data_IF_602913593463
#
_entry.id   IF_602913593463
#
_cell.length_a   1.000
_cell.length_b   1.000
_cell.length_c   1.000
_cell.angle_alpha   90.00
_cell.angle_beta   90.00
_cell.angle_gamma   90.00
#
_symmetry.space_group_name_H-M   'P 1'
#
loop_
_entity.id
_entity.type
_entity.pdbx_description
1 polymer ?
#
# COMPACT_ATOMS: atom_id res chain seq x y z
N UNK A 1 -37.19 -25.29 8.10
CA UNK A 1 -36.93 -24.30 9.00
C UNK A 1 -35.89 -23.36 8.70
N UNK A 2 -35.78 -23.02 7.61
CA UNK A 2 -34.68 -22.09 6.93
C UNK A 2 -35.06 -21.10 5.90
N UNK A 3 -36.01 -20.46 5.94
CA UNK A 3 -36.79 -19.89 4.74
C UNK A 3 -37.09 -18.04 5.61
N UNK A 4 -36.67 -17.75 6.63
CA UNK A 4 -37.37 -16.74 7.68
C UNK A 4 -35.84 -15.76 8.00
N UNK A 5 -34.46 -15.76 7.33
CA UNK A 5 -33.71 -14.89 7.26
C UNK A 5 -32.91 -14.29 6.25
N UNK A 6 -33.92 -14.13 5.49
CA UNK A 6 -33.86 -13.26 4.33
C UNK A 6 -34.73 -11.97 3.83
N UNK A 7 -34.86 -11.28 4.56
CA UNK A 7 -35.66 -10.23 4.57
C UNK A 7 -34.92 -8.59 5.09
N UNK A 8 -33.67 -8.49 4.57
CA UNK A 8 -32.83 -7.63 4.47
C UNK A 8 -33.67 -6.77 3.31
N UNK A 9 -33.95 -5.46 3.41
CA UNK A 9 -34.34 -4.52 3.13
C UNK A 9 -33.97 -4.62 1.66
N UNK A 10 -34.26 -5.31 0.13
CA UNK A 10 -34.20 -4.88 -0.68
C UNK A 10 -34.39 -3.70 -0.85
N UNK A 11 -33.47 -2.28 -1.48
CA UNK A 11 -33.92 -1.21 -1.58
C UNK A 11 -33.99 -1.45 -2.88
N UNK A 12 -35.61 -0.96 -2.92
CA UNK A 12 -35.98 -1.15 -4.16
C UNK A 12 -35.37 0.02 -5.40
N UNK A 13 -34.61 -0.81 -6.95
CA UNK A 13 -33.90 0.24 -7.91
C UNK A 13 -34.73 1.25 -7.72
N UNK A 14 -34.09 2.53 -7.92
CA UNK A 14 -34.70 3.51 -8.16
C UNK A 14 -34.45 4.12 -10.02
N UNK A 15 -35.34 4.41 -10.79
CA UNK A 15 -35.22 4.49 -12.45
C UNK A 15 -35.59 6.12 -12.29
N UNK A 16 -35.03 7.04 -13.01
CA UNK A 16 -35.31 8.46 -13.22
C UNK A 16 -35.53 8.24 -15.05
N UNK A 17 -36.45 8.97 -15.55
CA UNK A 17 -37.14 8.63 -17.09
C UNK A 17 -37.20 10.16 -16.93
N UNK A 18 -37.31 10.82 -17.78
CA UNK A 18 -36.89 12.43 -18.26
C UNK A 18 -36.98 12.54 -20.03
N UNK A 19 -38.37 12.78 -20.08
CA UNK A 19 -38.71 13.06 -21.66
C UNK A 19 -40.33 14.49 -21.49
N UNK A 20 -39.62 15.13 -22.30
CA UNK A 20 -40.61 16.60 -22.27
C UNK A 20 -42.19 16.31 -22.80
N UNK A 21 -41.94 15.05 -23.60
CA UNK A 21 -43.94 14.33 -23.82
C UNK A 21 -44.27 13.65 -23.14
N UNK A 22 -45.41 13.76 -22.08
CA UNK A 22 -45.54 13.59 -20.86
C UNK A 22 -46.39 11.69 -21.29
N UNK A 23 -46.57 11.59 -22.50
CA UNK A 23 -47.17 10.37 -22.84
C UNK A 23 -45.71 9.07 -23.10
N UNK A 24 -44.76 9.68 -23.15
CA UNK A 24 -43.67 8.66 -23.11
C UNK A 24 -43.28 8.37 -21.68
N UNK A 25 -43.28 9.57 -20.66
CA UNK A 25 -43.25 9.59 -19.59
C UNK A 25 -44.00 8.16 -18.86
N UNK A 26 -45.42 8.74 -18.89
CA UNK A 26 -46.50 7.79 -18.39
C UNK A 26 -46.47 6.18 -18.90
N UNK A 27 -45.57 5.75 -20.33
CA UNK A 27 -45.37 4.70 -20.78
C UNK A 27 -44.40 3.79 -20.01
N UNK A 28 -43.13 4.47 -20.18
CA UNK A 28 -42.02 4.12 -19.10
C UNK A 28 -42.29 3.67 -18.01
N UNK A 29 -43.02 4.58 -17.15
CA UNK A 29 -43.26 4.70 -15.50
C UNK A 29 -44.34 3.29 -15.42
N UNK A 30 -45.35 3.19 -16.31
CA UNK A 30 -46.16 2.13 -16.14
C UNK A 30 -45.14 0.43 -16.14
N UNK A 31 -44.71 0.71 -16.89
CA UNK A 31 -44.03 -0.68 -17.69
C UNK A 31 -42.66 -0.62 -16.62
N UNK A 32 -42.22 -0.06 -15.54
CA UNK A 32 -41.36 0.54 -14.90
C UNK A 32 -41.72 -0.22 -13.50
N UNK A 33 -42.63 0.36 -13.40
CA UNK A 33 -43.51 0.40 -11.86
C UNK A 33 -44.10 -1.51 -11.66
N UNK A 34 -44.40 -1.66 -13.00
CA UNK A 34 -44.85 -2.86 -13.35
C UNK A 34 -43.80 -4.45 -12.89
N UNK A 35 -42.37 -3.96 -12.93
CA UNK A 35 -41.23 -4.46 -12.79
C UNK A 35 -41.08 -4.75 -11.46
N UNK A 36 -41.30 -3.88 -10.80
CA UNK A 36 -40.97 -3.50 -9.17
C UNK A 36 -40.02 -2.16 -9.06
N UNK A 37 -40.01 -1.27 -9.94
CA UNK A 37 -38.50 -0.38 -9.90
C UNK A 37 -39.34 0.60 -9.14
N UNK A 38 -38.94 1.43 -8.26
CA UNK A 38 -39.54 2.76 -8.09
C UNK A 38 -38.78 3.95 -9.39
N UNK A 39 -39.95 4.74 -9.89
CA UNK A 39 -40.14 5.65 -11.01
C UNK A 39 -40.00 7.27 -11.09
N UNK A 40 -39.10 7.48 -10.73
CA UNK A 40 -39.12 8.96 -10.79
C UNK A 40 -39.05 9.21 -11.93
N UNK A 41 -39.24 11.22 -12.14
CA UNK A 41 -39.90 11.73 -13.43
C UNK A 41 -39.57 13.12 -13.70
N UNK A 42 -38.82 13.65 -15.02
CA UNK A 42 -38.45 14.90 -14.87
C UNK A 42 -39.28 15.60 -16.25
N UNK A 43 -39.40 16.57 -16.69
CA UNK A 43 -39.80 17.10 -17.62
C UNK A 43 -39.01 18.34 -18.45
N UNK A 44 -37.94 17.88 -18.09
CA UNK A 44 -36.46 19.02 -18.64
C UNK A 44 -35.01 18.50 -18.39
N UNK A 45 -34.40 18.55 -18.61
CA UNK A 45 -32.65 18.67 -17.85
C UNK A 45 -32.73 19.07 -16.69
N UNK A 46 -33.07 20.55 -16.32
CA UNK A 46 -33.08 20.84 -15.19
C UNK A 46 -33.69 20.22 -14.11
N UNK A 47 -34.89 19.80 -14.44
CA UNK A 47 -35.76 19.01 -13.58
C UNK A 47 -34.68 17.73 -13.18
N UNK A 48 -34.44 17.27 -14.38
CA UNK A 48 -33.65 15.67 -14.39
C UNK A 48 -32.42 15.77 -13.68
N UNK A 49 -31.38 16.86 -13.19
CA UNK A 49 -30.50 17.46 -12.52
C UNK A 49 -30.96 17.33 -10.93
N UNK A 50 -31.88 17.93 -10.62
CA UNK A 50 -32.74 18.42 -9.18
C UNK A 50 -33.05 17.43 -8.41
N UNK A 51 -33.70 16.28 -10.19
CA UNK A 51 -33.90 14.25 -9.18
C UNK A 51 -32.34 13.64 -8.85
N UNK A 52 -31.97 13.90 -9.95
CA UNK A 52 -29.90 12.94 -9.52
C UNK A 52 -29.97 13.32 -7.95
N UNK A 53 -30.00 14.66 -8.09
CA UNK A 53 -28.72 15.58 -6.66
C UNK A 53 -29.86 15.23 -5.41
N UNK A 54 -31.16 15.27 -5.79
CA UNK A 54 -31.53 14.43 -4.40
C UNK A 54 -32.42 13.21 -4.28
N UNK A 55 -32.45 12.22 -5.13
CA UNK A 55 -32.85 10.51 -4.92
C UNK A 55 -31.82 10.04 -5.46
N UNK A 56 -30.91 10.35 -6.31
CA UNK A 56 -29.53 9.04 -6.17
C UNK A 56 -29.87 8.60 -6.92
N UNK A 57 -30.55 8.03 -8.36
CA UNK A 57 -30.73 7.32 -8.92
C UNK A 57 -30.22 5.96 -9.51
N UNK A 58 -30.32 4.74 -9.63
CA UNK A 58 -29.38 3.54 -10.04
C UNK A 58 -29.67 4.17 -11.72
N UNK A 59 -30.35 4.01 -12.30
CA UNK A 59 -30.23 4.41 -14.28
C UNK A 59 -30.95 5.69 -14.56
N UNK A 60 -30.64 6.28 -15.46
CA UNK A 60 -31.55 7.56 -15.76
C UNK A 60 -31.62 7.11 -17.43
N UNK A 61 -33.20 7.09 -17.88
CA UNK A 61 -33.12 6.98 -19.29
C UNK A 61 -33.92 8.65 -19.65
N UNK A 62 -33.05 9.20 -20.63
CA UNK A 62 -32.99 10.52 -20.75
C UNK A 62 -33.30 10.50 -22.52
N UNK A 63 -34.73 11.20 -22.47
CA UNK A 63 -34.40 11.89 -24.24
C UNK A 63 -33.63 13.10 -24.23
N UNK A 64 -33.28 12.94 -25.53
CA UNK A 64 -32.18 14.00 -26.16
C UNK A 64 -32.84 15.21 -26.44
N UNK A 65 -33.99 15.64 -27.01
CA UNK A 65 -34.37 17.04 -27.17
C UNK A 65 -35.92 17.24 -26.36
N UNK A 66 -35.29 18.04 -25.37
CA UNK A 66 -35.75 18.43 -24.74
C UNK A 66 -36.13 19.94 -24.37
N UNK A 67 -36.83 21.02 -23.64
CA UNK A 67 -36.79 22.29 -23.71
C UNK A 67 -35.65 22.82 -22.42
N UNK A 68 -34.94 24.17 -22.37
CA UNK A 68 -34.18 24.70 -21.15
C UNK A 68 -32.69 24.15 -21.28
N UNK A 69 -32.73 23.00 -21.32
CA UNK A 69 -31.47 21.89 -21.62
C UNK A 69 -31.34 20.39 -21.97
N UNK A 70 -30.74 20.33 -22.88
CA UNK A 70 -30.44 19.09 -24.22
C UNK A 70 -30.45 17.67 -23.22
N UNK A 71 -30.64 16.87 -23.45
CA UNK A 71 -29.96 15.35 -23.10
C UNK A 71 -28.46 15.32 -22.69
N UNK A 72 -27.60 15.92 -23.73
CA UNK A 72 -25.86 15.97 -24.11
C UNK A 72 -25.59 16.67 -22.59
N UNK A 73 -26.05 17.74 -22.62
CA UNK A 73 -25.68 18.88 -21.14
C UNK A 73 -26.07 18.19 -19.95
N UNK A 74 -27.24 18.00 -19.72
CA UNK A 74 -27.68 16.64 -18.81
C UNK A 74 -26.27 15.68 -18.59
N UNK A 75 -26.22 14.45 -19.52
CA UNK A 75 -24.87 13.66 -19.53
C UNK A 75 -23.57 13.99 -19.02
N UNK A 76 -23.44 15.64 -19.37
CA UNK A 76 -21.75 16.66 -19.32
C UNK A 76 -22.35 16.27 -17.57
N UNK A 77 -22.92 16.75 -17.24
CA UNK A 77 -23.24 17.11 -15.90
C UNK A 77 -23.10 16.34 -14.90
N UNK A 78 -24.15 15.18 -15.11
CA UNK A 78 -23.34 13.70 -14.33
C UNK A 78 -22.47 13.13 -14.71
N UNK A 79 -21.53 13.19 -15.33
CA UNK A 79 -20.26 13.15 -15.32
C UNK A 79 -19.31 13.78 -15.41
N UNK A 80 -19.47 14.80 -14.71
CA UNK A 80 -18.68 16.15 -13.89
C UNK A 80 -18.72 16.02 -12.52
N UNK A 81 -19.48 15.16 -12.26
CA UNK A 81 -19.64 14.88 -10.61
C UNK A 81 -18.97 13.69 -10.04
N UNK A 82 -18.33 13.04 -9.69
CA UNK A 82 -18.41 12.27 -8.94
C UNK A 82 -18.60 11.13 -8.07
N UNK A 83 -20.13 11.72 -7.81
CA UNK A 83 -21.25 11.35 -6.97
C UNK A 83 -21.80 10.62 -7.94
N UNK A 84 -22.31 11.26 -9.23
CA UNK A 84 -22.86 10.73 -10.20
C UNK A 84 -22.29 10.35 -11.18
N UNK A 85 -20.94 10.40 -11.77
CA UNK A 85 -20.75 9.81 -12.98
C UNK A 85 -20.73 8.66 -13.05
N UNK A 86 -21.16 7.79 -12.37
CA UNK A 86 -21.21 5.90 -12.73
C UNK A 86 -22.58 5.63 -12.66
N UNK A 87 -23.55 6.89 -12.59
CA UNK A 87 -24.87 6.64 -12.74
C UNK A 87 -25.33 5.76 -14.39
N UNK A 88 -25.39 4.83 -14.60
CA UNK A 88 -26.08 4.56 -15.99
C UNK A 88 -26.84 5.42 -16.44
N UNK A 89 -26.90 5.44 -17.98
CA UNK A 89 -27.56 7.05 -18.82
C UNK A 89 -28.14 6.13 -19.97
N UNK A 90 -29.29 6.02 -20.10
CA UNK A 90 -29.72 5.34 -21.59
C UNK A 90 -30.57 6.57 -22.40
N UNK A 91 -29.80 7.17 -23.78
CA UNK A 91 -30.37 7.90 -24.43
C UNK A 91 -31.52 7.87 -25.15
N UNK A 92 -32.27 8.14 -24.64
CA UNK A 92 -33.87 7.93 -26.49
C UNK A 92 -33.99 9.01 -27.37
N UNK A 93 -33.84 8.45 -28.48
CA UNK A 93 -33.48 9.15 -29.64
C UNK A 93 -34.45 9.19 -30.79
N UNK A 94 -34.77 10.33 -31.35
CA UNK A 94 -35.76 9.93 -32.74
C UNK A 94 -35.06 9.10 -33.58
N UNK A 95 -35.82 8.82 -34.76
CA UNK A 95 -35.20 7.91 -35.57
C UNK A 95 -34.53 8.68 -36.93
N UNK A 96 -34.80 9.98 -37.09
CA UNK A 96 -34.16 10.74 -38.37
C UNK A 96 -32.37 11.48 -38.07
N UNK A 97 -32.08 10.98 -37.10
CA UNK A 97 -30.37 11.59 -36.80
C UNK A 97 -30.14 10.55 -36.01
N UNK A 98 -29.81 9.00 -37.12
CA UNK A 98 -29.43 8.00 -35.71
C UNK A 98 -28.05 7.75 -36.19
N UNK A 99 -26.73 8.52 -36.56
CA UNK A 99 -25.25 8.20 -36.85
C UNK A 99 -24.42 9.31 -35.76
N UNK A 100 -25.40 10.49 -36.32
CA UNK A 100 -24.48 11.44 -35.72
C UNK A 100 -24.83 11.55 -34.30
N UNK A 101 -26.26 11.25 -33.71
CA UNK A 101 -26.45 11.34 -32.42
C UNK A 101 -26.03 10.06 -31.46
N UNK A 102 -26.01 8.95 -32.23
CA UNK A 102 -25.19 8.07 -31.91
C UNK A 102 -23.77 8.25 -31.47
N UNK A 103 -23.25 8.83 -32.02
CA UNK A 103 -21.43 8.74 -31.67
C UNK A 103 -21.85 10.30 -30.39
N UNK A 104 -22.36 11.55 -31.08
CA UNK A 104 -22.43 12.09 -29.73
C UNK A 104 -22.87 11.64 -28.33
N UNK A 105 -23.94 11.06 -28.44
CA UNK A 105 -24.17 9.95 -27.07
C UNK A 105 -23.11 9.31 -26.46
N UNK A 106 -22.34 8.59 -27.26
CA UNK A 106 -20.99 7.86 -26.46
C UNK A 106 -19.92 9.14 -26.48
N UNK A 107 -19.61 10.03 -27.29
CA UNK A 107 -18.88 11.30 -26.74
C UNK A 107 -19.33 12.05 -25.53
N UNK A 108 -20.58 11.84 -25.39
CA UNK A 108 -20.79 12.80 -24.43
C UNK A 108 -20.82 11.98 -23.00
N UNK A 109 -20.43 10.43 -22.63
CA UNK A 109 -20.37 9.88 -22.02
C UNK A 109 -21.62 8.46 -21.59
N UNK A 110 -22.85 8.87 -22.39
CA UNK A 110 -23.77 7.61 -22.29
C UNK A 110 -23.38 6.50 -22.53
N UNK A 111 -24.26 5.66 -22.03
CA UNK A 111 -23.94 3.77 -21.82
C UNK A 111 -24.76 3.20 -22.69
N UNK A 112 -25.71 3.81 -23.00
CA UNK A 112 -26.70 3.58 -24.27
C UNK A 112 -27.48 4.30 -25.08
N UNK A 113 -28.14 3.91 -25.75
CA UNK A 113 -29.21 4.57 -26.06
C UNK A 113 -30.68 3.76 -27.44
N UNK A 114 -31.40 4.06 -26.82
CA UNK A 114 -32.70 4.12 -27.99
C UNK A 114 -33.45 4.97 -28.51
N UNK A 115 -33.91 4.07 -29.77
CA UNK A 115 -34.43 4.95 -30.92
C UNK A 115 -36.26 4.79 -30.58
N UNK A 116 -37.16 6.00 -30.78
CA UNK A 116 -38.18 6.11 -30.77
C UNK A 116 -38.74 5.85 -32.02
N UNK A 117 -39.84 5.00 -32.61
CA UNK A 117 -40.73 4.41 -32.04
C UNK A 117 -39.73 3.14 -31.35
N UNK A 118 -39.90 2.80 -29.59
CA UNK A 118 -39.23 2.06 -29.04
C UNK A 118 -40.43 0.76 -28.36
N UNK A 119 -39.62 -0.39 -28.61
CA UNK A 119 -40.13 -1.64 -27.87
C UNK A 119 -40.07 -1.77 -26.34
N UNK A 120 -40.86 -2.18 -25.66
CA UNK A 120 -41.05 -1.81 -24.36
C UNK A 120 -40.13 -3.27 -23.59
N UNK A 121 -40.00 -4.51 -24.73
CA UNK A 121 -39.12 -5.17 -24.34
C UNK A 121 -37.60 -4.72 -24.58
N UNK A 122 -36.87 -4.40 -25.59
CA UNK A 122 -35.90 -3.86 -26.17
C UNK A 122 -35.28 -2.51 -24.60
N UNK A 123 -36.32 -1.60 -24.04
CA UNK A 123 -36.36 -0.98 -22.76
C UNK A 123 -35.51 -1.82 -21.54
N UNK A 124 -36.64 -2.85 -21.45
CA UNK A 124 -36.48 -3.52 -20.21
C UNK A 124 -34.91 -4.51 -20.44
N UNK A 125 -34.94 -4.44 -21.32
CA UNK A 125 -33.65 -5.29 -21.64
C UNK A 125 -32.45 -4.66 -21.22
N UNK A 126 -32.39 -3.46 -21.54
CA UNK A 126 -31.24 -2.04 -21.38
C UNK A 126 -31.27 -2.01 -20.08
N UNK A 127 -32.01 -2.24 -19.26
CA UNK A 127 -32.21 -1.50 -18.14
C UNK A 127 -31.44 -2.53 -17.43
N UNK A 128 -32.43 -3.80 -17.22
CA UNK A 128 -31.84 -4.74 -17.02
C UNK A 128 -30.38 -5.12 -17.06
N UNK A 129 -29.57 -4.67 -17.61
CA UNK A 129 -28.40 -5.14 -18.27
C UNK A 129 -27.25 -4.20 -17.68
N UNK A 130 -27.36 -2.95 -17.72
CA UNK A 130 -27.21 -1.63 -17.26
C UNK A 130 -27.24 -1.81 -15.72
N UNK A 131 -28.42 -1.91 -14.93
CA UNK A 131 -28.46 -2.37 -13.63
C UNK A 131 -27.75 -3.50 -13.09
N UNK A 132 -27.73 -4.28 -13.86
CA UNK A 132 -26.56 -4.94 -13.55
C UNK A 132 -25.40 -5.14 -13.43
N UNK A 133 -24.63 -4.38 -14.25
CA UNK A 133 -23.31 -3.36 -14.44
C UNK A 133 -22.93 -2.78 -13.28
N UNK A 134 -24.16 -2.11 -13.21
CA UNK A 134 -24.00 -1.15 -11.80
C UNK A 134 -23.74 -1.73 -10.68
N UNK A 135 -24.63 -2.54 -10.41
CA UNK A 135 -24.79 -3.55 -9.29
C UNK A 135 -23.07 -4.32 -8.70
N UNK A 136 -22.49 -4.76 -10.18
CA UNK A 136 -21.14 -5.58 -9.84
C UNK A 136 -20.32 -4.22 -9.71
N UNK A 137 -20.60 -3.27 -10.27
CA UNK A 137 -19.46 -1.98 -9.90
C UNK A 137 -19.31 -1.52 -8.43
N UNK A 138 -20.87 -1.35 -8.00
CA UNK A 138 -21.05 -1.14 -6.51
C UNK A 138 -20.74 -2.02 -5.33
N UNK A 139 -20.89 -3.58 -5.73
CA UNK A 139 -20.20 -4.96 -5.19
C UNK A 139 -18.66 -4.28 -5.14
N UNK A 140 -18.39 -4.36 -6.31
CA UNK A 140 -16.51 -4.24 -6.32
C UNK A 140 -15.81 -3.13 -5.33
N UNK A 141 -16.59 -2.24 -5.52
CA UNK A 141 -16.35 -0.45 -5.17
C UNK A 141 -16.33 -0.80 -3.32
N UNK A 142 -17.48 -1.90 -2.92
CA UNK A 142 -17.62 -1.89 -1.58
C UNK A 142 -16.73 -2.67 -1.20
N UNK A 143 -16.60 -3.97 -1.55
CA UNK A 143 -15.33 -4.94 -1.45
C UNK A 143 -13.70 -4.10 -1.16
N UNK A 144 -13.39 -2.80 -2.34
CA UNK A 144 -12.20 -2.30 -2.25
C UNK A 144 -12.16 -2.00 -0.96
N UNK A 145 -13.34 -0.92 -0.57
CA UNK A 145 -13.09 -0.28 0.47
C UNK A 145 -13.20 -1.05 1.80
N UNK A 146 -13.81 -2.46 1.97
CA UNK A 146 -13.67 -3.20 2.60
C UNK A 146 -11.95 -3.10 3.07
N UNK A 147 -11.17 -3.59 1.85
CA UNK A 147 -10.50 -4.47 2.19
C UNK A 147 -9.46 -3.12 2.28
N UNK A 148 -9.27 -2.11 2.28
CA UNK A 148 -8.27 -1.15 2.26
C UNK A 148 -8.53 -0.94 3.89
N UNK A 149 -9.47 -1.08 4.92
CA UNK A 149 -10.21 -0.85 6.01
C UNK A 149 -9.20 -2.02 7.01
N UNK A 150 -9.23 -3.25 6.30
CA UNK A 150 -8.92 -4.25 6.87
C UNK A 150 -6.91 -4.16 6.34
N UNK A 151 -6.31 -3.75 5.77
CA UNK A 151 -4.94 -3.29 5.40
C UNK A 151 -5.12 -2.37 5.81
N UNK A 152 -5.53 -0.99 6.68
CA UNK A 152 -5.30 -0.10 6.87
C UNK A 152 -4.93 -0.58 8.68
N UNK A 153 -6.20 -0.98 9.01
CA UNK A 153 -6.08 -2.15 10.22
C UNK A 153 -4.40 -3.12 10.45
N UNK A 154 -3.98 -3.95 9.10
CA UNK A 154 -2.99 -4.17 9.63
C UNK A 154 -1.29 -3.54 9.56
N UNK A 155 -1.79 -2.57 8.72
CA UNK A 155 -0.58 -1.58 9.10
C UNK A 155 -0.35 -0.46 10.45
N UNK A 156 -1.54 -0.19 11.45
CA UNK A 156 -1.46 0.32 12.19
C UNK A 156 -0.94 -0.43 13.39
N UNK A 157 -1.26 -1.73 12.83
CA UNK A 157 -0.47 -3.00 14.08
C UNK A 157 0.95 -3.22 14.37
N UNK A 158 1.25 -2.82 12.65
CA UNK A 158 2.58 -3.34 12.23
C UNK A 158 3.94 -1.92 12.57
N UNK A 159 2.60 -0.46 12.36
CA UNK A 159 3.54 0.80 13.39
C UNK A 159 3.64 0.87 14.49
N UNK A 160 3.32 -0.38 15.35
CA UNK A 160 3.26 -0.09 17.04
C UNK A 160 4.05 -1.21 17.21
N UNK A 161 4.34 -1.86 16.24
CA UNK A 161 5.78 -2.85 16.55
C UNK A 161 6.97 -2.28 15.92
N UNK A 162 7.24 -1.58 14.53
CA UNK A 162 8.28 -1.07 14.51
C UNK A 162 8.39 0.34 15.08
N UNK A 163 10.02 0.58 15.36
CA UNK A 163 10.34 1.69 16.04
C UNK A 163 9.86 3.10 14.87
N UNK A 164 9.45 4.25 15.00
CA UNK A 164 8.61 5.30 14.65
C UNK A 164 10.04 5.45 13.63
N UNK A 165 10.15 5.83 12.60
CA UNK A 165 10.67 7.07 11.62
C UNK A 165 11.07 8.16 11.85
N UNK A 166 12.47 8.58 12.11
CA UNK A 166 12.90 10.07 12.17
C UNK A 166 13.77 10.10 13.30
N UNK A 167 14.41 10.11 14.42
CA UNK A 167 15.52 10.49 15.14
C UNK A 167 14.87 9.97 16.80
N UNK A 168 15.36 8.83 17.10
CA UNK A 168 15.72 8.49 18.54
C UNK A 168 17.41 8.74 19.62
N UNK A 169 16.90 9.50 20.50
CA UNK A 169 18.02 9.05 21.41
C UNK A 169 17.50 8.12 22.61
N UNK A 170 18.68 7.09 22.85
CA UNK A 170 18.85 5.77 23.61
C UNK A 170 20.04 5.62 23.61
N UNK A 171 20.07 5.19 25.06
CA UNK A 171 21.93 4.56 25.62
C UNK A 171 22.84 5.24 25.14
N UNK A 172 23.02 7.00 25.14
CA UNK A 172 24.58 7.51 24.66
C UNK A 172 24.87 7.25 23.23
N UNK A 173 23.14 6.94 22.40
CA UNK A 173 23.52 6.83 20.78
C UNK A 173 22.55 7.72 20.42
N UNK A 174 22.71 8.14 19.23
CA UNK A 174 21.88 8.70 18.72
C UNK A 174 21.69 8.04 17.23
N UNK A 175 20.23 7.72 16.97
CA UNK A 175 19.38 6.65 15.99
C UNK A 175 19.06 7.99 14.67
N UNK A 176 19.09 7.38 13.82
CA UNK A 176 17.88 7.96 12.31
C UNK A 176 17.89 7.03 11.92
N UNK A 177 16.24 6.80 11.92
CA UNK A 177 15.70 6.24 10.35
C UNK A 177 14.52 6.29 9.61
N UNK A 178 14.39 5.64 8.50
CA UNK A 178 13.23 5.72 7.82
C UNK A 178 13.02 4.15 6.93
N UNK A 179 11.57 3.78 7.32
CA UNK A 179 11.20 2.81 6.73
C UNK A 179 10.41 3.08 6.05
N UNK A 180 9.69 2.48 4.77
CA UNK A 180 8.95 2.90 3.88
C UNK A 180 8.54 1.81 3.41
N UNK A 181 7.29 0.96 3.22
CA UNK A 181 6.85 0.11 3.11
C UNK A 181 6.52 0.05 1.56
N UNK A 182 6.48 -0.73 0.38
CA UNK A 182 6.37 -0.69 -1.04
C UNK A 182 4.62 -0.75 -0.67
N UNK A 183 4.06 -1.81 -0.32
CA UNK A 183 2.80 -1.55 -0.11
C UNK A 183 2.13 -1.13 1.34
N UNK A 184 0.63 -1.18 1.50
CA UNK A 184 0.03 -1.24 2.94
C UNK A 184 0.99 -1.81 4.19
N UNK A 185 1.48 -2.99 3.72
CA UNK A 185 2.10 -3.48 5.07
C UNK A 185 3.89 -3.96 4.08
N UNK A 186 4.89 -4.49 5.37
CA UNK A 186 5.68 -4.84 4.51
C UNK A 186 6.33 -5.88 5.24
N UNK A 187 7.89 -6.16 4.49
CA UNK A 187 8.27 -7.21 4.91
C UNK A 187 9.68 -6.60 5.79
N UNK A 188 10.18 -5.75 5.68
CA UNK A 188 11.49 -4.81 6.33
C UNK A 188 10.38 -5.05 7.58
N UNK A 189 11.69 -5.45 8.89
CA UNK A 189 11.51 -5.08 10.03
C UNK A 189 12.73 -4.57 10.96
N UNK A 190 12.96 -3.91 11.70
CA UNK A 190 13.89 -3.31 12.58
C UNK A 190 13.65 -3.28 13.94
N UNK A 191 14.19 -3.60 14.61
CA UNK A 191 14.32 -3.13 16.15
C UNK A 191 15.26 -2.20 16.98
N UNK A 192 14.92 -1.71 17.76
CA UNK A 192 16.33 -1.20 18.49
C UNK A 192 15.77 -1.14 20.28
N UNK A 193 16.87 -1.57 20.85
CA UNK A 193 17.04 -1.57 22.30
C UNK A 193 17.41 -1.28 23.11
N UNK A 194 17.62 -0.97 24.40
CA UNK A 194 18.57 -0.77 25.28
C UNK A 194 18.56 -1.73 26.27
N UNK A 195 20.47 -2.34 25.69
CA UNK A 195 21.29 -3.90 26.58
C UNK A 195 21.21 -3.47 28.48
N UNK A 196 21.98 -2.17 28.07
CA UNK A 196 22.19 -1.48 29.45
C UNK A 196 22.62 0.08 29.44
N UNK A 197 23.00 0.63 29.79
CA UNK A 197 23.94 2.09 29.66
C UNK A 197 24.97 2.01 29.71
N UNK A 198 25.13 2.70 28.14
CA UNK A 198 26.32 2.28 26.64
C UNK A 198 26.22 1.47 25.97
N UNK A 199 24.86 0.40 25.99
CA UNK A 199 24.83 -0.54 25.57
C UNK A 199 23.96 -0.71 24.12
N UNK A 200 23.85 -0.78 23.16
CA UNK A 200 22.74 -0.58 22.72
C UNK A 200 22.65 -2.21 21.45
N UNK A 201 21.38 -2.27 21.30
CA UNK A 201 21.16 -3.83 20.80
C UNK A 201 20.79 -2.74 19.44
N UNK A 202 20.49 -3.53 18.22
CA UNK A 202 19.90 -3.51 16.84
C UNK A 202 19.68 -4.89 16.08
N UNK A 203 18.52 -4.88 15.65
CA UNK A 203 18.32 -5.95 14.39
C UNK A 203 17.60 -5.67 13.49
N UNK A 204 17.72 -5.88 12.37
CA UNK A 204 17.19 -5.60 11.05
C UNK A 204 16.95 -7.06 10.34
N UNK A 205 15.96 -7.18 9.49
CA UNK A 205 15.51 -8.16 8.73
C UNK A 205 14.55 -7.69 7.62
N UNK A 206 14.33 -8.57 6.19
CA UNK A 206 13.79 -8.21 4.96
C UNK A 206 13.20 -10.08 5.35
N UNK A 207 12.00 -9.81 5.09
CA UNK A 207 10.85 -11.72 5.01
C UNK A 207 11.04 -11.55 3.58
N UNK A 208 11.24 -12.91 2.78
CA UNK A 208 10.91 -13.12 1.86
C UNK A 208 9.65 -12.62 1.10
N UNK A 209 8.83 -11.48 0.28
CA UNK A 209 7.85 -11.27 -0.49
C UNK A 209 7.32 -10.26 0.32
N UNK A 210 5.91 -9.90 -0.02
CA UNK A 210 5.35 -8.50 0.53
C UNK A 210 3.63 -9.11 1.04
N UNK A 211 3.62 -7.74 1.66
CA UNK A 211 2.28 -7.57 1.77
C UNK A 211 1.89 -8.40 3.31
N UNK A 212 0.42 -8.39 3.64
CA UNK A 212 -0.09 -9.27 4.77
C UNK A 212 1.02 -10.75 5.21
N UNK A 213 1.42 -11.11 4.30
CA UNK A 213 2.08 -12.80 4.59
C UNK A 213 3.26 -12.00 5.04
N UNK A 214 4.16 -11.24 4.55
CA UNK A 214 5.16 -11.15 5.26
C UNK A 214 5.42 -9.90 6.43
N UNK A 215 4.35 -9.10 6.44
CA UNK A 215 4.00 -8.68 7.57
C UNK A 215 3.43 -9.49 9.12
N UNK A 216 3.10 -10.75 8.83
CA UNK A 216 2.68 -11.52 10.26
C UNK A 216 4.10 -12.01 10.35
N UNK A 217 5.02 -12.21 9.60
CA UNK A 217 6.25 -12.69 10.17
C UNK A 217 6.88 -11.47 10.37
N UNK A 218 7.47 -10.59 10.22
CA UNK A 218 7.80 -9.57 10.84
C UNK A 218 7.41 -9.76 12.71
N UNK A 219 6.02 -9.73 12.76
CA UNK A 219 5.31 -9.96 13.92
C UNK A 219 5.99 -11.09 15.10
N UNK A 220 6.15 -12.03 14.05
CA UNK A 220 6.37 -13.02 14.77
C UNK A 220 7.99 -13.49 14.97
N UNK A 221 9.16 -12.52 14.42
CA UNK A 221 10.48 -12.25 14.66
C UNK A 221 10.32 -11.37 15.57
N UNK A 222 9.56 -10.18 15.94
CA UNK A 222 9.62 -9.28 16.56
C UNK A 222 9.02 -9.92 18.28
N UNK A 223 8.37 -10.90 18.72
CA UNK A 223 7.83 -11.64 19.68
C UNK A 223 8.83 -12.74 19.91
N UNK A 224 9.70 -13.68 19.18
CA UNK A 224 10.56 -13.98 19.28
C UNK A 224 11.81 -13.14 20.07
N UNK A 225 12.06 -11.83 19.36
CA UNK A 225 13.19 -11.21 19.56
C UNK A 225 13.43 -10.78 20.99
N UNK A 226 12.33 -10.34 21.25
CA UNK A 226 11.51 -9.82 22.58
C UNK A 226 11.61 -10.65 23.84
N UNK A 227 11.49 -12.05 23.33
CA UNK A 227 11.69 -13.40 24.77
C UNK A 227 13.03 -13.10 24.64
N UNK A 228 13.86 -12.69 24.41
CA UNK A 228 15.11 -13.40 24.29
C UNK A 228 16.29 -12.28 23.85
N UNK A 229 16.51 -11.16 23.74
CA UNK A 229 17.04 -10.30 22.83
C UNK A 229 17.83 -9.86 24.45
N UNK A 230 17.70 -9.65 25.28
CA UNK A 230 18.05 -9.62 26.93
C UNK A 230 18.70 -10.41 27.50
N UNK A 231 18.28 -11.74 27.05
CA UNK A 231 19.49 -12.90 27.68
C UNK A 231 20.06 -13.24 27.09
N UNK A 232 20.55 -12.74 25.63
CA UNK A 232 21.12 -13.48 24.58
C UNK A 232 22.57 -11.67 24.24
N UNK A 233 22.39 -11.03 24.68
CA UNK A 233 23.17 -9.77 24.33
C UNK A 233 24.94 -9.93 24.23
N UNK A 234 25.25 -10.83 24.52
CA UNK A 234 26.80 -10.83 24.29
C UNK A 234 27.07 -12.56 23.45
N UNK A 235 25.80 -13.04 22.61
CA UNK A 235 26.18 -13.94 21.45
C UNK A 235 24.75 -13.70 20.84
N UNK A 236 24.59 -12.62 19.67
CA UNK A 236 23.82 -12.32 18.54
C UNK A 236 23.49 -13.60 17.81
N UNK A 237 24.94 -14.18 17.67
CA UNK A 237 25.49 -15.70 16.52
C UNK A 237 24.20 -16.32 16.94
N UNK A 238 23.83 -16.92 18.60
CA UNK A 238 23.15 -17.60 19.03
C UNK A 238 21.39 -17.13 19.29
N UNK A 239 21.34 -15.96 18.94
CA UNK A 239 20.11 -15.05 19.03
C UNK A 239 19.63 -15.31 17.62
N UNK A 240 20.59 -15.41 16.96
CA UNK A 240 19.59 -15.84 14.88
C UNK A 240 19.53 -17.35 14.86
N UNK A 241 20.14 -18.07 15.87
CA UNK A 241 19.77 -19.74 16.19
C UNK A 241 18.81 -19.96 16.48
N UNK A 242 18.81 -19.34 17.52
CA UNK A 242 17.23 -19.14 17.89
C UNK A 242 15.89 -19.21 17.29
N UNK A 243 16.06 -18.04 16.53
CA UNK A 243 14.76 -17.15 15.71
C UNK A 243 14.96 -18.12 14.37
N UNK A 244 16.04 -19.07 13.71
CA UNK A 244 16.18 -19.53 13.03
C UNK A 244 15.28 -21.08 13.08
N UNK A 245 15.55 -21.40 13.50
CA UNK A 245 14.85 -22.64 14.71
C UNK A 245 13.03 -22.51 15.09
N UNK A 246 12.98 -21.55 15.53
CA UNK A 246 11.77 -20.90 15.79
C UNK A 246 11.05 -20.71 14.24
N UNK A 247 11.54 -20.46 13.63
CA UNK A 247 11.45 -19.95 12.02
C UNK A 247 10.79 -21.20 11.29
N UNK A 248 11.67 -22.37 11.02
CA UNK A 248 12.02 -22.97 10.79
C UNK A 248 10.83 -23.91 11.13
N UNK A 249 10.87 -24.21 12.44
CA UNK A 249 9.74 -25.50 13.22
C UNK A 249 8.11 -24.29 13.05
N UNK A 250 7.63 -23.36 12.64
CA UNK A 250 6.24 -22.39 12.33
C UNK A 250 5.95 -22.27 11.17
N UNK A 251 7.59 -21.72 10.34
CA UNK A 251 6.65 -20.42 9.29
C UNK A 251 7.44 -21.71 7.99
N UNK A 252 8.71 -21.47 7.82
CA UNK A 252 9.60 -21.93 6.93
C UNK A 252 8.97 -23.47 6.35
N UNK A 253 8.62 -24.73 7.51
CA UNK A 253 7.91 -26.06 6.93
C UNK A 253 6.58 -25.98 6.79
N UNK A 254 5.95 -25.12 6.49
CA UNK A 254 4.37 -24.68 5.42
C UNK A 254 4.65 -23.58 4.85
N UNK A 255 5.16 -22.51 4.75
CA UNK A 255 5.01 -21.56 3.80
C UNK A 255 5.99 -20.94 2.70
N UNK A 256 7.63 -22.13 2.91
CA UNK A 256 8.51 -21.75 2.01
C UNK A 256 9.16 -20.63 2.27
N UNK A 257 8.54 -19.61 3.38
CA UNK A 257 9.28 -18.26 3.54
C UNK A 257 10.95 -18.34 3.99
N UNK A 258 11.79 -17.75 4.00
CA UNK A 258 12.68 -17.21 4.41
C UNK A 258 13.01 -16.09 5.07
N UNK A 259 13.80 -15.59 6.05
CA UNK A 259 13.89 -13.69 5.93
C UNK A 259 15.81 -13.98 5.85
N UNK A 260 16.14 -12.59 5.06
CA UNK A 260 17.59 -12.37 6.17
C UNK A 260 17.29 -11.46 7.59
N UNK A 261 18.51 -11.53 7.89
CA UNK A 261 18.41 -10.86 9.03
C UNK A 261 20.23 -10.27 9.92
N UNK A 262 20.58 -9.46 10.50
CA UNK A 262 21.45 -9.03 10.84
C UNK A 262 21.13 -8.58 12.28
N UNK A 263 21.73 -8.77 13.55
CA UNK A 263 21.78 -8.36 14.90
C UNK A 263 23.36 -8.07 15.20
N UNK A 264 23.06 -6.58 16.04
CA UNK A 264 24.26 -6.28 15.96
C UNK A 264 23.99 -5.34 17.89
N UNK A 265 25.20 -5.59 18.60
CA UNK A 265 25.34 -5.31 19.99
C UNK A 265 26.47 -4.06 20.21
N UNK A 266 25.85 -2.96 20.39
CA UNK A 266 27.28 -2.12 20.68
C UNK A 266 27.81 -1.72 21.80
N UNK A 267 28.73 -1.63 22.64
CA UNK A 267 29.21 -1.65 23.78
C UNK A 267 30.13 -0.43 23.64
N UNK A 268 29.69 0.69 24.42
CA UNK A 268 30.93 1.61 24.10
C UNK A 268 31.72 1.62 25.40
N UNK A 269 31.31 0.85 26.33
CA UNK A 269 32.26 0.68 27.64
C UNK A 269 33.23 -0.09 27.23
N UNK A 270 33.04 -1.00 26.45
CA UNK A 270 34.20 -1.95 26.00
C UNK A 270 34.82 -1.46 24.75
N UNK A 271 34.43 -0.73 23.56
CA UNK A 271 34.60 0.29 22.80
C UNK A 271 34.66 -1.11 21.21
N UNK A 272 33.60 -1.77 21.51
CA UNK A 272 32.96 -2.61 20.35
C UNK A 272 31.69 -3.49 19.73
N UNK A 273 31.69 -3.28 18.96
CA UNK A 273 30.25 -4.07 18.49
C UNK A 273 30.77 -6.24 18.33
N UNK A 274 29.80 -6.20 18.65
CA UNK A 274 29.36 -7.76 18.60
C UNK A 274 28.01 -7.89 17.33
N UNK A 275 28.31 -8.76 16.39
CA UNK A 275 27.42 -8.97 15.52
C UNK A 275 27.02 -9.96 14.76
N UNK A 276 25.83 -10.55 14.13
CA UNK A 276 26.21 -11.95 13.55
C UNK A 276 25.14 -11.67 12.11
N UNK A 277 25.29 -11.93 11.28
CA UNK A 277 24.77 -11.81 10.13
C UNK A 277 24.36 -13.16 9.05
N UNK A 278 22.78 -13.07 9.23
CA UNK A 278 21.58 -14.48 8.71
C UNK A 278 21.45 -14.09 6.91
N UNK A 279 22.33 -13.50 6.27
CA UNK A 279 21.96 -13.22 4.81
C UNK A 279 21.73 -12.38 4.33
N UNK A 280 22.10 -11.47 5.43
CA UNK A 280 21.20 -9.89 5.18
C UNK A 280 22.19 -9.11 4.40
N UNK A 281 22.12 -7.72 3.74
CA UNK A 281 22.92 -6.58 3.35
C UNK A 281 24.11 -6.40 4.13
N UNK A 282 25.30 -6.15 3.84
CA UNK A 282 26.19 -5.71 4.89
C UNK A 282 25.76 -4.62 5.20
N UNK A 283 25.91 -4.44 6.65
CA UNK A 283 26.13 -2.69 7.06
C UNK A 283 27.52 -2.16 6.62
N UNK A 284 27.82 -0.86 6.85
CA UNK A 284 28.93 0.16 6.51
C UNK A 284 29.29 0.48 7.97
N UNK A 285 30.30 0.05 8.15
CA UNK A 285 30.58 0.96 9.87
C UNK A 285 31.88 1.78 9.75
N UNK A 286 31.72 2.87 9.47
CA UNK A 286 32.51 4.21 9.47
C UNK A 286 33.34 5.18 10.90
N UNK A 287 34.43 4.82 11.05
CA UNK A 287 35.33 5.91 11.57
C UNK A 287 36.01 7.08 11.75
N UNK A 288 35.26 8.29 11.93
CA UNK A 288 35.71 9.42 11.21
C UNK A 288 37.24 9.68 11.87
N UNK A 289 37.88 9.14 13.08
CA UNK A 289 39.23 9.53 13.35
C UNK A 289 40.52 8.49 12.84
N UNK A 290 39.91 7.65 12.14
CA UNK A 290 40.75 6.15 11.54
C UNK A 290 40.15 6.69 10.05
N UNK A 291 39.81 7.54 9.30
CA UNK A 291 39.01 7.76 7.80
C UNK A 291 38.60 6.43 7.37
N UNK A 292 38.66 5.28 8.25
CA UNK A 292 37.99 3.91 7.61
C UNK A 292 37.04 3.34 7.79
N UNK A 293 36.87 2.66 6.20
CA UNK A 293 35.54 2.34 5.64
C UNK A 293 34.97 0.72 5.70
N UNK A 294 34.53 -0.30 6.62
CA UNK A 294 34.26 -1.65 6.64
C UNK A 294 32.92 -1.77 6.29
N UNK A 295 33.23 -2.89 5.69
CA UNK A 295 31.52 -3.60 5.76
C UNK A 295 31.73 -5.12 6.83
N UNK A 296 30.71 -4.55 7.49
CA UNK A 296 30.62 -5.77 8.41
C UNK A 296 29.96 -6.98 7.97
N UNK A 297 30.54 -7.95 8.33
CA UNK A 297 29.79 -9.06 7.90
C UNK A 297 29.99 -9.89 6.71
N UNK A 298 30.90 -9.48 6.20
CA UNK A 298 31.38 -10.24 4.62
C UNK A 298 31.68 -11.45 4.32
N UNK A 299 32.67 -11.75 5.64
CA UNK A 299 33.35 -12.81 5.60
C UNK A 299 32.69 -14.07 6.35
N UNK A 300 31.62 -14.09 6.67
CA UNK A 300 31.20 -15.03 7.56
C UNK A 300 29.72 -14.85 7.52
N UNK A 301 29.12 -14.42 6.50
CA UNK A 301 27.13 -14.48 6.38
C UNK A 301 26.58 -16.21 5.95
N UNK A 302 26.33 -16.04 7.51
CA UNK A 302 25.09 -17.53 7.30
C UNK A 302 23.73 -17.30 6.83
N UNK A 303 23.30 -18.25 6.20
CA UNK A 303 21.78 -18.57 5.47
C UNK A 303 21.18 -17.59 6.31
N UNK A 304 20.08 -17.45 5.28
CA UNK A 304 19.03 -16.69 5.85
C UNK A 304 18.21 -17.48 6.53
N UNK A 305 17.11 -16.64 7.59
CA UNK A 305 16.53 -17.94 8.63
C UNK A 305 15.49 -18.78 7.96
N UNK A 306 14.94 -19.61 8.41
CA UNK A 306 14.45 -20.69 7.67
C UNK A 306 14.78 -21.26 6.41
N UNK A 307 15.70 -20.81 5.41
CA UNK A 307 16.69 -21.88 4.69
C UNK A 307 17.15 -22.95 5.13
N UNK A 308 17.88 -23.36 6.67
CA UNK A 308 18.13 -24.55 6.59
C UNK A 308 17.84 -24.46 8.31
N UNK A 309 17.44 -25.71 8.62
CA UNK A 309 17.53 -25.58 10.32
C UNK A 309 18.51 -25.62 11.23
N UNK A 310 19.62 -26.50 10.43
CA UNK A 310 20.90 -26.17 11.51
C UNK A 310 21.62 -25.50 11.12
N UNK A 311 21.41 -23.92 10.65
CA UNK A 311 22.26 -23.10 10.03
C UNK A 311 22.90 -22.53 11.29
N UNK A 312 24.39 -21.98 11.49
CA UNK A 312 25.12 -21.85 12.51
C UNK A 312 25.30 -20.47 12.43
N UNK A 313 24.86 -19.42 13.23
CA UNK A 313 25.56 -18.21 13.11
C UNK A 313 26.83 -17.61 13.67
N UNK A 314 28.07 -17.20 13.35
CA UNK A 314 29.06 -16.55 13.80
C UNK A 314 29.05 -15.29 14.41
N UNK A 315 29.62 -15.34 15.29
CA UNK A 315 29.71 -14.07 16.11
C UNK A 315 30.68 -13.71 15.54
N UNK A 316 30.62 -12.25 15.15
CA UNK A 316 31.98 -11.23 14.80
C UNK A 316 32.31 -10.47 15.82
N UNK A 317 33.49 -9.56 15.59
CA UNK A 317 33.61 -8.15 17.10
C UNK A 317 34.42 -7.38 16.13
N UNK A 318 33.69 -6.35 16.15
CA UNK A 318 34.38 -4.79 15.37
C UNK A 318 34.74 -4.11 16.50
N UNK A 319 36.00 -2.70 16.36
CA UNK A 319 36.06 -2.04 16.97
C UNK A 319 35.18 -0.90 16.75
N UNK A 320 34.15 -0.06 17.96
CA UNK A 320 32.93 0.79 17.74
C UNK A 320 33.76 1.56 19.28
N UNK A 321 33.90 2.97 18.74
CA UNK A 321 34.14 3.68 19.61
C UNK A 321 33.42 5.49 18.98
N UNK A 322 33.77 6.39 20.25
CA UNK A 322 32.77 7.38 19.81
C UNK A 322 32.40 8.14 18.79
N UNK A 323 33.91 8.12 17.78
CA UNK A 323 33.63 8.50 16.59
C UNK A 323 33.02 7.88 15.34
N UNK A 324 32.78 6.30 15.85
CA UNK A 324 32.28 5.42 15.03
C UNK A 324 30.90 5.77 14.66
N UNK A 325 30.61 5.46 13.14
CA UNK A 325 28.79 5.60 12.28
C UNK A 325 28.37 4.04 12.03
N UNK A 326 27.38 3.69 12.62
CA UNK A 326 26.91 1.98 11.47
C UNK A 326 25.84 2.85 10.82
N UNK A 327 25.66 1.87 9.54
CA UNK A 327 24.44 1.94 8.34
C UNK A 327 24.25 0.78 8.25
N UNK A 328 22.61 0.81 8.08
CA UNK A 328 22.00 -0.43 8.11
C UNK A 328 21.10 -0.45 6.98
N UNK A 329 20.94 -0.63 6.06
CA UNK A 329 20.06 -0.67 5.17
C UNK A 329 19.37 -2.48 4.40
N UNK A 330 18.38 -2.42 3.66
CA UNK A 330 17.72 -3.42 2.86
C UNK A 330 18.05 -3.24 1.56
N UNK A 331 18.07 -4.66 0.44
CA UNK A 331 17.65 -4.36 -0.25
C UNK A 331 16.85 -3.36 -1.64
N UNK A 332 15.72 -3.30 -1.39
CA UNK A 332 15.01 -2.20 -1.83
C UNK A 332 15.58 -0.98 -2.12
N UNK A 333 16.81 -0.56 -0.91
CA UNK A 333 17.57 0.73 -1.27
C UNK A 333 18.43 0.14 -2.74
N UNK A 334 19.27 0.02 -2.81
CA UNK A 334 20.06 -0.70 -4.20
C UNK A 334 19.32 -1.10 -5.18
N UNK A 335 18.67 -1.95 -5.18
CA UNK A 335 17.51 -2.38 -5.98
C UNK A 335 16.39 -1.53 -6.78
N UNK A 336 16.14 -0.25 -5.96
CA UNK A 336 15.81 0.83 -6.64
C UNK A 336 15.85 1.11 -7.58
N UNK A 337 14.81 1.08 -8.96
CA UNK A 337 14.92 1.38 -10.33
C UNK A 337 14.55 2.56 -10.40
N UNK A 338 15.33 3.15 -11.85
CA UNK A 338 14.90 4.60 -12.50
C UNK A 338 14.45 4.28 -13.34
N UNK A 339 13.99 5.30 -14.37
CA UNK A 339 12.73 5.18 -15.37
C UNK A 339 13.26 4.69 -16.59
N UNK A 340 14.49 4.05 -16.68
CA UNK A 340 15.41 4.00 -17.42
C UNK A 340 15.70 2.42 -17.24
N UNK A 341 15.00 1.83 -16.11
CA UNK A 341 15.23 0.62 -15.50
C UNK A 341 16.57 0.05 -14.95
N UNK A 342 17.43 0.92 -14.81
CA UNK A 342 18.83 0.98 -13.93
C UNK A 342 18.69 1.06 -12.29
N UNK A 343 19.21 -0.13 -11.60
CA UNK A 343 18.92 0.06 -9.97
C UNK A 343 19.95 0.53 -9.85
N UNK A 344 19.93 1.24 -8.41
CA UNK A 344 20.40 2.30 -7.45
C UNK A 344 21.78 1.63 -7.24
N UNK A 345 22.37 0.40 -7.33
CA UNK A 345 23.37 -0.61 -6.66
C UNK A 345 23.86 0.12 -5.57
N UNK A 346 24.57 -0.79 -4.94
CA UNK A 346 25.53 -0.82 -3.85
C UNK A 346 26.45 -0.02 -3.76
N UNK A 347 27.23 0.08 -5.21
CA UNK A 347 28.27 0.78 -5.18
C UNK A 347 27.85 2.51 -5.01
N UNK A 348 26.80 2.94 -5.62
CA UNK A 348 26.19 4.48 -5.33
C UNK A 348 26.18 4.69 -4.10
N UNK A 349 24.55 3.72 -3.47
CA UNK A 349 25.16 3.74 -2.28
C UNK A 349 26.36 3.75 -0.85
N UNK A 350 27.15 3.27 -1.40
CA UNK A 350 28.39 3.05 -0.64
C UNK A 350 29.38 4.82 -0.97
N UNK A 351 29.41 5.04 -2.36
CA UNK A 351 29.71 6.94 -2.53
C UNK A 351 29.12 7.57 -1.90
N UNK A 352 27.79 7.45 -1.63
CA UNK A 352 26.72 8.54 -1.27
C UNK A 352 27.07 8.26 0.18
N UNK A 353 27.32 7.49 1.48
CA UNK A 353 27.58 7.12 2.65
C UNK A 353 28.75 7.69 2.99
N UNK A 354 30.34 7.41 2.36
CA UNK A 354 31.51 7.72 2.00
C UNK A 354 31.49 9.49 2.24
N UNK A 355 30.90 10.05 1.18
CA UNK A 355 30.85 11.36 1.41
C UNK A 355 29.69 12.06 2.18
N UNK A 356 29.52 11.72 3.49
CA UNK A 356 28.65 12.24 4.27
C UNK A 356 28.51 11.80 5.56
N UNK A 357 30.20 10.97 5.97
CA UNK A 357 30.61 10.52 7.17
C UNK A 357 30.75 11.62 7.97
N UNK A 358 31.19 13.16 7.93
CA UNK A 358 30.98 13.81 8.72
C UNK A 358 29.70 14.40 9.45
N UNK A 359 28.31 14.16 8.81
CA UNK A 359 27.50 14.30 8.62
C UNK A 359 26.16 13.63 9.74
N UNK A 360 25.72 14.13 10.60
CA UNK A 360 24.89 13.79 11.98
C UNK A 360 24.15 12.50 10.70
N UNK A 361 23.58 11.20 11.79
CA UNK A 361 22.55 10.20 11.54
C UNK A 361 21.37 11.03 10.43
N UNK A 362 20.86 12.10 11.24
CA UNK A 362 19.32 12.25 10.72
C UNK A 362 19.47 12.99 9.42
N UNK A 363 21.22 13.85 8.90
CA UNK A 363 21.34 14.08 7.65
C UNK A 363 21.66 13.37 6.70
N UNK A 364 22.51 12.56 7.32
CA UNK A 364 22.82 10.94 6.11
C UNK A 364 21.80 10.34 5.63
N UNK A 365 20.61 10.29 6.55
CA UNK A 365 19.55 9.18 5.88
C UNK A 365 19.03 10.14 5.54
N UNK A 366 18.54 11.69 5.76
CA UNK A 366 17.80 12.48 4.32
C UNK A 366 18.20 12.49 2.98
N UNK A 367 19.87 13.07 3.35
CA UNK A 367 20.08 13.08 2.11
C UNK A 367 20.62 11.84 1.01
N UNK A 368 20.48 10.46 1.57
CA UNK A 368 20.49 8.96 1.01
C UNK A 368 18.90 9.07 0.64
N UNK A 369 17.87 9.24 1.45
CA UNK A 369 16.61 9.37 1.10
C UNK A 369 16.38 9.87 -0.94
N UNK A 370 16.76 11.68 -0.22
CA UNK A 370 16.43 12.58 -1.12
C UNK A 370 17.76 12.00 -2.72
N UNK A 371 18.57 11.24 -2.23
CA UNK A 371 19.11 10.76 -3.68
C UNK A 371 18.66 9.56 -4.48
N UNK A 372 17.92 8.67 -3.27
CA UNK A 372 17.11 7.37 -3.82
C UNK A 372 15.70 8.08 -5.01
N UNK A 373 15.45 9.34 -3.55
CA UNK A 373 13.88 9.75 -4.22
C UNK A 373 13.92 10.45 -5.51
N UNK A 374 15.17 11.50 -6.03
CA UNK A 374 15.60 12.14 -7.29
C UNK A 374 16.06 10.59 -8.65
N UNK A 375 16.38 9.71 -7.57
CA UNK A 375 17.01 8.47 -8.70
C UNK A 375 15.82 7.80 -9.13
N UNK A 376 14.93 7.68 -9.02
CA UNK A 376 13.38 6.63 -8.62
C UNK A 376 12.39 7.87 -9.90
N UNK A 377 12.70 8.91 -9.74
CA UNK A 377 11.58 10.03 -10.21
C UNK A 377 10.57 9.24 -9.66
N UNK A 378 9.61 9.19 -11.32
CA UNK A 378 8.13 8.75 -11.14
C UNK A 378 7.92 6.93 -11.15
N UNK A 379 9.05 6.54 -10.95
CA UNK A 379 8.70 5.01 -10.77
C UNK A 379 8.38 4.44 -9.64
N UNK A 380 7.51 3.64 -9.85
CA UNK A 380 6.99 2.63 -8.55
C UNK A 380 8.05 2.29 -7.74
N UNK A 381 7.64 1.99 -6.57
CA UNK A 381 8.82 1.06 -5.73
C UNK A 381 8.57 -0.23 -6.07
N UNK A 382 8.93 -1.22 -6.18
CA UNK A 382 9.12 -2.66 -6.38
C UNK A 382 9.76 -3.50 -5.08
N UNK A 383 9.95 -2.27 -3.88
CA UNK A 383 9.97 -3.22 -2.20
C UNK A 383 10.18 -2.27 -1.76
N UNK A 384 10.38 -2.73 -0.23
CA UNK A 384 10.34 -2.16 1.34
C UNK A 384 11.53 -1.70 0.99
N UNK A 385 11.80 -0.29 1.69
CA UNK A 385 13.15 0.45 1.45
C UNK A 385 13.12 1.22 3.55
N UNK A 386 14.42 0.30 3.86
CA UNK A 386 14.53 0.58 5.43
C UNK A 386 16.13 1.15 5.55
N UNK A 387 16.35 2.00 5.66
CA UNK A 387 17.84 3.07 6.20
C UNK A 387 17.90 3.66 8.19
N UNK A 388 18.87 2.46 8.43
CA UNK A 388 19.16 3.00 10.09
C UNK A 388 20.55 3.42 9.96
N UNK A 389 20.84 4.73 10.45
CA UNK A 389 21.88 5.21 10.93
C UNK A 389 22.33 5.56 12.62
N UNK A 390 23.27 5.11 12.97
CA UNK A 390 23.50 4.66 14.54
C UNK A 390 24.89 5.76 14.45
N UNK A 391 24.83 6.79 15.31
CA UNK A 391 26.33 7.54 15.83
C UNK A 391 25.90 7.68 17.76
N UNK A 392 27.18 7.30 18.02
CA UNK A 392 27.04 7.85 19.44
C UNK A 392 26.87 10.08 20.15
N UNK A 393 26.00 9.75 20.37
CA UNK A 393 25.70 11.41 20.95
C UNK A 393 26.52 12.04 21.22
N UNK A 394 26.61 13.05 20.83
CA UNK A 394 27.79 14.21 21.80
C UNK A 394 26.97 14.31 23.12
N UNK A 395 27.81 14.57 23.73
CA UNK A 395 27.66 15.10 25.41
C UNK A 395 27.72 16.19 25.50
N UNK A 396 26.32 16.75 25.92
CA UNK A 396 25.81 18.29 25.51
C UNK A 396 26.32 19.11 27.02
#
# INVERSE_FOLDING_TARGET
MNDEMTSELQETVKILVVDDEPRNVKILQIQLKARGYTVYTAADGLEALDVVEKEMPDLILLDINMPKMDGFEVVKQIRANAATEFIPIVMITALRDTRENRIKSIEAGADDFIEKPFDSLEVLARVRSLLRIKQYQDTLATYNARLEEELQMARSIQEILIPQNGVLELSGFRIASRCCPEMAVGGDFFDIWEVAPNRLGVFISDVMGHGVSAAFVTVFIKTVLAEFQQQIADNPGYLLEILNTRFNDLISSRLFMFATAFCGIIDLDKGELICANAGHSFPFLYSTDRETYDTIGDKNTGNGLGIWQESVYETMRYPFDLSSKMFLYTDGVYEAKNPQGEEFTVERLQKLVSTCTEQSAAKLIANISEAIDVFTGTCPKEDDLTLIAIEVAAEG
#
